data_IF_530664214324
#
_entry.id   IF_530664214324
#
_cell.length_a   1.000
_cell.length_b   1.000
_cell.length_c   1.000
_cell.angle_alpha   90.00
_cell.angle_beta   90.00
_cell.angle_gamma   90.00
#
_symmetry.space_group_name_H-M   'P 1'
#
loop_
_entity.id
_entity.type
_entity.pdbx_description
1 polymer ?
#
# COMPACT_ATOMS: atom_id res chain seq x y z
N UNK A 1 15.49 10.85 -8.08
CA UNK A 1 14.56 9.29 -8.36
C UNK A 1 13.62 9.83 -6.95
N UNK A 2 12.90 10.58 -7.26
CA UNK A 2 11.79 10.86 -5.62
C UNK A 2 11.05 9.67 -5.27
N UNK A 3 11.14 9.06 -4.14
CA UNK A 3 11.17 7.80 -3.51
C UNK A 3 9.41 8.71 -2.77
N UNK A 4 8.73 7.13 -3.41
CA UNK A 4 6.93 7.76 -2.77
C UNK A 4 7.22 7.38 -0.99
N UNK A 5 8.07 7.03 -0.49
CA UNK A 5 8.56 6.70 0.50
C UNK A 5 9.87 6.56 1.03
N UNK A 6 9.78 7.96 1.60
CA UNK A 6 11.60 7.89 2.08
C UNK A 6 11.82 7.48 3.33
N UNK A 7 11.10 7.50 4.41
CA UNK A 7 11.04 6.91 5.70
C UNK A 7 11.58 5.67 5.36
N UNK A 8 11.31 4.61 4.37
CA UNK A 8 11.54 3.08 4.01
C UNK A 8 9.92 2.43 3.96
N UNK A 9 10.46 1.47 3.86
CA UNK A 9 9.21 -0.01 3.83
C UNK A 9 9.95 -1.09 4.29
N UNK A 10 9.19 -1.54 5.42
CA UNK A 10 9.79 -2.99 6.04
C UNK A 10 8.51 -3.77 5.57
N UNK A 11 8.92 -5.55 5.37
CA UNK A 11 8.15 -6.33 5.49
C UNK A 11 7.86 -7.46 7.14
N UNK A 12 7.47 -6.86 8.21
CA UNK A 12 6.70 -7.93 9.42
C UNK A 12 7.31 -9.23 9.07
N UNK A 13 5.97 -9.67 7.96
CA UNK A 13 5.66 -11.26 7.71
C UNK A 13 5.41 -10.81 6.30
N UNK A 14 5.53 -12.32 5.80
CA UNK A 14 5.04 -12.35 4.27
C UNK A 14 4.04 -12.11 3.98
N UNK A 15 3.85 -11.09 2.61
CA UNK A 15 2.50 -10.32 2.14
C UNK A 15 2.20 -9.39 3.26
N UNK A 16 3.10 -8.79 4.34
CA UNK A 16 2.64 -7.41 4.84
C UNK A 16 3.86 -6.94 5.18
N UNK A 17 3.39 -5.69 4.30
CA UNK A 17 4.65 -4.22 4.62
C UNK A 17 4.18 -2.99 5.52
N UNK A 18 5.14 -2.45 5.99
CA UNK A 18 4.70 -1.69 7.04
C UNK A 18 5.76 -0.22 6.02
N UNK A 19 4.52 0.66 6.17
CA UNK A 19 5.29 2.06 6.10
C UNK A 19 5.67 2.87 7.10
N UNK A 20 6.94 3.41 7.16
CA UNK A 20 6.82 4.65 8.66
C UNK A 20 7.51 5.55 7.70
N UNK A 21 6.87 6.97 8.12
CA UNK A 21 7.12 8.20 7.50
C UNK A 21 7.54 9.00 8.56
N UNK A 22 7.49 8.70 10.09
CA UNK A 22 8.11 9.13 11.30
C UNK A 22 6.69 9.92 11.65
N UNK A 23 5.53 10.39 11.18
CA UNK A 23 4.76 10.88 11.29
C UNK A 23 3.11 10.57 11.46
N UNK A 24 3.10 9.15 10.65
CA UNK A 24 2.59 7.66 10.53
C UNK A 24 2.72 6.58 10.28
N UNK A 25 2.17 5.85 10.73
CA UNK A 25 2.54 3.93 10.38
C UNK A 25 1.62 3.40 9.69
N UNK A 26 1.87 3.00 8.79
CA UNK A 26 0.59 2.58 7.76
C UNK A 26 1.16 0.54 7.57
N UNK A 27 0.00 0.00 7.83
CA UNK A 27 -0.02 -1.34 7.40
C UNK A 27 -0.64 -1.74 6.31
N UNK A 28 0.04 -2.67 5.02
CA UNK A 28 -0.21 -3.11 4.30
C UNK A 28 -0.37 -4.37 4.47
N UNK A 29 -1.88 -5.28 4.31
CA UNK A 29 -1.67 -6.76 4.63
C UNK A 29 -2.52 -7.50 2.93
N UNK A 30 -1.65 -8.38 2.27
CA UNK A 30 -2.05 -8.63 0.66
C UNK A 30 -2.79 -9.95 1.04
N UNK A 31 -3.95 -10.41 -0.18
CA UNK A 31 -4.76 -11.27 0.30
C UNK A 31 -4.70 -11.63 -1.11
N UNK A 32 -3.92 -13.24 -2.00
CA UNK A 32 -4.36 -13.43 -2.61
C UNK A 32 -5.58 -13.92 -2.42
N UNK A 33 -6.62 -13.16 -3.56
CA UNK A 33 -8.28 -13.64 -4.04
C UNK A 33 -8.45 -14.19 -5.11
N UNK A 34 -9.90 -15.05 -5.21
CA UNK A 34 -9.84 -15.66 -6.35
C UNK A 34 -9.72 -15.32 -7.70
N UNK A 35 -9.55 -16.03 -8.60
CA UNK A 35 -9.18 -15.26 -9.96
C UNK A 35 -10.87 -14.61 -10.62
N UNK A 36 -10.76 -13.51 -11.06
CA UNK A 36 -12.08 -13.11 -11.87
C UNK A 36 -11.49 -13.39 -12.64
N UNK A 37 -12.98 -14.22 -13.47
CA UNK A 37 -13.22 -14.69 -14.91
C UNK A 37 -13.73 -13.34 -15.40
N UNK A 38 -13.66 -12.88 -16.86
CA UNK A 38 -14.47 -11.50 -17.20
C UNK A 38 -14.34 -12.34 -18.98
N UNK A 39 -15.55 -12.74 -18.90
CA UNK A 39 -15.51 -13.83 -20.55
C UNK A 39 -14.33 -14.52 -20.23
N UNK A 40 -13.35 -14.61 -21.64
CA UNK A 40 -12.22 -15.75 -21.71
C UNK A 40 -11.20 -15.52 -20.76
N UNK A 41 -11.26 -14.10 -20.24
CA UNK A 41 -10.09 -13.94 -19.39
C UNK A 41 -10.18 -14.17 -17.93
N UNK A 42 -8.71 -14.91 -17.57
CA UNK A 42 -8.82 -15.13 -16.22
C UNK A 42 -7.96 -13.93 -15.97
N UNK A 43 -8.14 -13.37 -14.77
CA UNK A 43 -7.68 -11.89 -13.88
C UNK A 43 -6.99 -12.27 -12.66
N UNK A 44 -5.59 -12.60 -12.21
CA UNK A 44 -5.54 -12.50 -11.24
C UNK A 44 -6.09 -11.68 -9.79
N UNK A 45 -6.55 -11.60 -8.30
CA UNK A 45 -6.90 -10.71 -8.03
C UNK A 45 -6.13 -10.87 -6.26
N UNK A 46 -5.44 -9.63 -6.17
CA UNK A 46 -5.40 -9.15 -4.89
C UNK A 46 -6.00 -8.55 -4.18
N UNK A 47 -6.45 -8.97 -2.86
CA UNK A 47 -7.45 -8.02 -1.89
C UNK A 47 -5.67 -7.04 -1.06
N UNK A 48 -5.54 -5.84 -1.10
CA UNK A 48 -5.24 -4.73 -0.17
C UNK A 48 -5.98 -4.33 0.84
N UNK A 49 -5.28 -4.86 2.17
CA UNK A 49 -5.79 -4.20 3.19
C UNK A 49 -5.00 -3.03 3.87
N UNK A 50 -5.21 -1.84 4.00
CA UNK A 50 -4.86 -0.60 4.33
C UNK A 50 -5.02 -0.18 6.06
N UNK A 51 -4.15 -0.70 6.87
CA UNK A 51 -4.63 -0.22 8.35
C UNK A 51 -3.48 0.95 8.57
N UNK A 52 -4.04 2.14 8.92
CA UNK A 52 -2.88 2.87 10.01
C UNK A 52 -2.77 2.61 11.56
N UNK A 53 -1.57 2.42 11.72
CA UNK A 53 -1.07 1.95 13.28
C UNK A 53 -0.66 2.83 14.08
N UNK A 54 -0.51 4.01 13.62
CA UNK A 54 -0.17 5.42 14.05
C UNK A 54 0.05 6.62 12.88
N UNK A 55 -0.05 7.93 13.66
CA UNK A 55 -1.02 8.81 13.36
C UNK A 55 -2.15 9.55 13.38
N UNK A 56 -1.70 11.17 13.41
CA UNK A 56 -3.15 11.54 13.40
C UNK A 56 -3.57 12.04 12.05
N UNK A 57 -4.98 12.25 11.91
CA UNK A 57 -5.85 12.07 11.00
C UNK A 57 -4.82 13.24 9.76
N UNK A 58 -4.24 14.44 10.02
CA UNK A 58 -3.85 15.22 9.02
C UNK A 58 -2.10 14.13 8.68
N UNK A 59 -1.68 13.66 9.05
CA UNK A 59 -0.15 12.76 8.76
C UNK A 59 -0.91 11.64 8.01
N UNK A 60 -1.95 11.08 8.32
CA UNK A 60 -2.63 9.68 7.58
C UNK A 60 -3.09 10.33 6.07
N UNK A 61 -3.81 11.39 6.14
CA UNK A 61 -4.23 11.89 4.84
C UNK A 61 -2.65 12.57 3.87
N UNK A 62 -1.77 12.69 4.79
CA UNK A 62 -0.32 13.31 3.63
C UNK A 62 0.05 11.66 3.33
N UNK A 63 0.23 11.00 3.99
CA UNK A 63 0.67 9.97 4.01
C UNK A 63 0.09 8.99 2.13
N UNK A 64 -1.27 9.02 2.61
CA UNK A 64 -1.98 8.65 1.66
C UNK A 64 -2.21 8.95 0.35
N UNK A 65 -2.23 10.33 0.08
CA UNK A 65 -2.11 10.84 -0.96
C UNK A 65 -0.77 10.72 -1.55
N UNK A 66 0.68 10.61 -1.05
CA UNK A 66 1.39 10.24 -1.63
C UNK A 66 1.95 9.31 -2.12
N UNK A 67 0.99 8.05 -1.66
CA UNK A 67 1.14 6.64 -1.98
C UNK A 67 0.12 6.49 -3.29
N UNK A 68 -0.98 7.38 -3.01
CA UNK A 68 -1.70 7.41 -4.56
C UNK A 68 -0.89 8.33 -5.37
N UNK A 69 -0.41 9.09 -5.61
CA UNK A 69 0.17 9.85 -6.33
C UNK A 69 1.68 9.05 -6.92
N UNK A 70 2.33 7.77 -6.08
CA UNK A 70 3.21 7.31 -6.70
C UNK A 70 2.32 6.06 -7.44
N UNK A 71 1.24 5.35 -6.78
CA UNK A 71 0.23 4.56 -7.51
C UNK A 71 -0.18 4.87 -9.54
N UNK A 72 -0.18 6.31 -9.62
CA UNK A 72 -0.78 6.94 -10.79
C UNK A 72 0.55 6.93 -11.44
N UNK A 73 1.83 6.90 -11.02
CA UNK A 73 3.20 7.06 -11.67
C UNK A 73 3.21 5.48 -12.35
N UNK A 74 2.54 4.60 -12.38
CA UNK A 74 2.81 3.35 -12.60
C UNK A 74 3.71 2.41 -11.77
N UNK A 75 3.85 2.54 -10.17
CA UNK A 75 4.85 2.43 -9.48
C UNK A 75 6.24 2.96 -9.37
N UNK A 76 6.45 3.72 -8.88
CA UNK A 76 8.09 4.11 -8.98
C UNK A 76 8.73 3.01 -8.80
#
# INVERSE_FOLDING_TARGET
MYLALPGGVSSPAPLVYRVDDGEAVLEVALTAMPDRRIGQFCIPVTRARLRFLAGDTQACSRLLSRLDLAMQRGGG
#
